data_IF_448102543792
#
_entry.id   IF_448102543792
#
_cell.length_a   1.000
_cell.length_b   1.000
_cell.length_c   1.000
_cell.angle_alpha   90.00
_cell.angle_beta   90.00
_cell.angle_gamma   90.00
#
_symmetry.space_group_name_H-M   'P 1'
#
loop_
_entity.id
_entity.type
_entity.pdbx_description
1 polymer ?
#
# COMPACT_ATOMS: atom_id res chain seq x y z
N UNK A 1 9.67 -5.49 45.32
CA UNK A 1 9.30 -3.85 45.15
C UNK A 1 10.07 -3.29 44.20
N UNK A 2 11.53 -3.42 43.98
CA UNK A 2 12.61 -3.18 43.30
C UNK A 2 12.31 -4.25 41.56
N UNK A 3 11.96 -4.94 41.48
CA UNK A 3 11.10 -5.93 40.19
C UNK A 3 10.02 -5.17 39.57
N UNK A 4 9.44 -4.59 40.37
CA UNK A 4 8.00 -3.85 39.78
C UNK A 4 8.75 -2.92 38.88
N UNK A 5 9.40 -2.14 39.27
CA UNK A 5 9.87 -0.69 38.75
C UNK A 5 10.83 -1.22 37.41
N UNK A 6 11.47 -2.65 37.84
CA UNK A 6 11.97 -2.39 36.15
C UNK A 6 11.26 -2.99 34.76
N UNK A 7 10.00 -3.68 35.45
CA UNK A 7 8.93 -4.27 34.44
C UNK A 7 8.41 -2.81 33.92
N UNK A 8 7.63 -1.83 34.84
CA UNK A 8 7.14 -0.96 34.84
C UNK A 8 8.13 0.05 33.38
N UNK A 9 9.31 0.35 33.72
CA UNK A 9 10.24 0.89 32.68
C UNK A 9 10.30 0.49 31.74
N UNK A 10 10.44 -0.94 31.40
CA UNK A 10 10.59 -1.84 30.25
C UNK A 10 8.76 -1.50 29.28
N UNK A 11 7.96 -1.42 30.36
CA UNK A 11 6.77 -1.24 29.48
C UNK A 11 6.71 0.07 29.26
N UNK A 12 6.95 0.87 29.64
CA UNK A 12 7.08 2.49 28.70
C UNK A 12 7.82 2.51 28.06
N UNK A 13 9.14 2.26 27.81
CA UNK A 13 10.26 2.42 26.88
C UNK A 13 9.09 1.16 25.66
N UNK A 14 8.88 0.44 26.20
CA UNK A 14 8.46 -0.68 24.67
C UNK A 14 6.74 0.07 24.20
N UNK A 15 6.56 0.87 24.97
CA UNK A 15 5.18 2.08 24.43
C UNK A 15 5.85 2.91 23.45
N UNK A 16 6.96 3.42 24.03
CA UNK A 16 7.83 4.80 23.74
C UNK A 16 8.24 4.83 22.46
N UNK A 17 8.56 2.90 22.18
CA UNK A 17 8.82 2.49 21.26
C UNK A 17 8.20 2.33 19.84
N UNK A 18 6.97 1.81 20.29
CA UNK A 18 5.66 1.90 19.87
C UNK A 18 5.27 3.19 19.03
N UNK A 19 5.35 4.16 19.76
CA UNK A 19 4.32 5.37 19.79
C UNK A 19 5.29 5.86 18.57
N UNK A 20 6.63 6.10 18.68
CA UNK A 20 7.87 6.67 17.96
C UNK A 20 7.47 5.73 16.47
N UNK A 21 7.30 4.78 16.34
CA UNK A 21 7.75 3.86 15.29
C UNK A 21 6.21 4.02 14.56
N UNK A 22 5.23 4.38 15.17
CA UNK A 22 4.08 4.84 14.92
C UNK A 22 3.87 6.77 13.96
N UNK A 23 4.57 7.36 14.83
CA UNK A 23 4.99 8.69 14.32
C UNK A 23 5.72 8.56 13.20
N UNK A 24 6.90 7.79 12.98
CA UNK A 24 7.51 7.56 12.16
C UNK A 24 7.06 7.02 10.67
N UNK A 25 6.18 6.44 10.94
CA UNK A 25 5.59 5.39 9.80
C UNK A 25 4.85 6.55 9.03
N UNK A 26 3.92 7.66 10.06
CA UNK A 26 3.21 8.47 9.62
C UNK A 26 3.79 9.67 8.86
N UNK A 27 4.78 10.31 9.66
CA UNK A 27 5.54 11.21 9.15
C UNK A 27 6.60 11.42 8.21
N UNK A 28 7.28 10.16 7.95
CA UNK A 28 8.54 9.54 7.52
C UNK A 28 7.80 9.67 5.44
N UNK A 29 9.13 9.82 4.68
CA UNK A 29 8.72 9.53 3.36
C UNK A 29 8.08 8.44 2.70
N UNK A 30 8.14 7.49 3.61
CA UNK A 30 6.74 6.06 3.04
C UNK A 30 5.38 6.30 3.83
N UNK A 31 5.27 6.79 5.23
CA UNK A 31 4.35 7.51 5.61
C UNK A 31 3.38 8.24 4.76
N UNK A 32 3.72 9.39 4.27
CA UNK A 32 3.84 10.72 2.98
C UNK A 32 2.81 9.75 1.75
N UNK A 33 3.96 8.57 1.42
CA UNK A 33 3.62 7.33 0.05
C UNK A 33 2.47 7.10 0.25
N UNK A 34 2.34 6.30 1.62
CA UNK A 34 1.09 5.29 1.50
C UNK A 34 0.20 6.17 2.04
N UNK A 35 0.01 7.27 3.04
CA UNK A 35 -1.07 7.95 2.33
C UNK A 35 -1.70 9.23 1.36
N UNK A 36 -0.54 9.12 0.68
CA UNK A 36 -0.61 9.51 -1.00
C UNK A 36 -1.38 8.72 -1.73
N UNK A 37 -0.98 7.67 -2.32
CA UNK A 37 -1.19 6.50 -2.46
C UNK A 37 -3.08 6.08 -2.33
N UNK A 38 -3.07 5.97 -0.91
CA UNK A 38 -4.49 6.21 -0.36
C UNK A 38 -5.47 6.87 -0.98
N UNK A 39 -4.80 8.19 -1.24
CA UNK A 39 -5.98 9.16 -1.50
C UNK A 39 -5.72 9.25 -3.32
N UNK A 40 -4.69 9.35 -4.13
CA UNK A 40 -4.93 9.26 -5.35
C UNK A 40 -5.54 7.84 -5.46
N UNK A 41 -5.81 6.59 -5.15
CA UNK A 41 -6.38 5.19 -5.44
C UNK A 41 -7.82 5.99 -5.30
N UNK A 42 -8.70 6.78 -4.00
CA UNK A 42 -9.72 7.10 -3.76
C UNK A 42 -10.29 7.96 -4.81
N UNK A 43 -9.54 9.12 -5.58
CA UNK A 43 -10.03 9.93 -6.63
C UNK A 43 -10.40 9.11 -7.94
N UNK A 44 -9.11 8.27 -8.32
CA UNK A 44 -9.26 7.33 -8.92
C UNK A 44 -10.89 6.55 -9.35
N UNK A 45 -11.23 5.88 -8.09
CA UNK A 45 -12.54 5.77 -7.84
C UNK A 45 -13.78 6.22 -7.59
N UNK A 46 -13.33 7.48 -7.26
CA UNK A 46 -14.36 8.67 -7.22
C UNK A 46 -14.70 9.29 -8.25
N UNK A 47 -13.78 9.05 -9.39
CA UNK A 47 -13.58 9.43 -11.08
C UNK A 47 -13.14 11.13 -11.11
N UNK A 48 -12.70 11.13 -10.08
CA UNK A 48 -11.68 12.77 -9.48
C UNK A 48 -10.73 12.90 -10.19
N UNK A 49 -9.72 11.79 -10.49
CA UNK A 49 -8.36 11.51 -11.13
C UNK A 49 -8.32 12.93 -12.36
N UNK A 50 -6.80 13.03 -12.32
CA UNK A 50 -6.90 14.32 -13.42
C UNK A 50 -5.33 13.55 -14.32
N UNK A 51 -5.14 13.69 -15.54
CA UNK A 51 -3.90 13.01 -15.92
C UNK A 51 -2.50 13.58 -15.47
N UNK A 52 -2.55 14.71 -14.74
CA UNK A 52 -1.55 15.08 -13.50
C UNK A 52 -1.17 14.11 -12.63
N UNK A 53 -2.38 14.11 -11.94
CA UNK A 53 -1.50 12.74 -11.45
C UNK A 53 -0.70 11.47 -11.50
N UNK A 54 -0.48 11.41 -12.64
CA UNK A 54 0.55 10.17 -13.08
C UNK A 54 2.18 10.37 -12.50
N UNK A 55 2.42 11.78 -12.42
CA UNK A 55 3.74 12.05 -11.49
C UNK A 55 3.87 11.64 -9.95
N UNK A 56 2.49 11.96 -9.35
CA UNK A 56 2.46 11.65 -8.11
C UNK A 56 2.48 10.15 -7.93
N UNK A 57 1.45 9.63 -8.87
CA UNK A 57 1.78 7.88 -9.05
C UNK A 57 2.85 7.11 -8.60
N UNK A 58 3.63 7.80 -10.07
CA UNK A 58 5.38 7.31 -9.95
C UNK A 58 5.99 7.34 -9.13
N UNK A 59 5.98 9.47 -8.51
CA UNK A 59 7.09 9.24 -7.23
C UNK A 59 6.71 8.46 -6.04
N UNK A 60 5.13 8.12 -5.57
CA UNK A 60 5.06 7.53 -4.29
C UNK A 60 5.16 5.77 -4.35
N UNK A 61 4.82 5.49 -5.50
CA UNK A 61 5.20 4.14 -6.36
C UNK A 61 6.63 3.61 -5.72
N UNK A 62 7.71 4.44 -6.43
CA UNK A 62 9.12 4.46 -6.60
C UNK A 62 9.79 4.54 -5.15
N UNK A 63 8.96 4.78 -4.09
CA UNK A 63 9.22 5.07 -3.14
C UNK A 63 9.00 3.95 -2.28
N UNK A 64 7.89 3.01 -2.37
CA UNK A 64 7.24 2.38 -2.02
C UNK A 64 7.86 0.84 -2.56
N UNK A 65 8.71 1.15 -3.76
CA UNK A 65 9.09 -0.31 -4.06
C UNK A 65 10.30 -0.53 -3.16
N UNK A 66 10.98 -0.04 -2.44
CA UNK A 66 12.30 0.81 -1.05
C UNK A 66 11.76 -0.29 -0.02
N UNK A 67 10.39 -0.57 -0.22
CA UNK A 67 9.59 -1.25 0.98
C UNK A 67 8.18 -2.39 0.86
N UNK A 68 8.67 -3.50 0.40
CA UNK A 68 7.96 -4.31 -0.47
C UNK A 68 6.80 -5.09 0.64
N UNK A 69 7.37 -5.01 1.85
CA UNK A 69 6.18 -5.53 3.16
C UNK A 69 5.09 -4.38 3.00
N UNK A 70 5.49 -3.35 3.00
CA UNK A 70 4.59 -2.30 3.10
C UNK A 70 3.74 -1.73 1.60
N UNK A 71 4.40 -2.20 0.68
CA UNK A 71 3.49 -2.65 -1.03
C UNK A 71 2.93 -3.65 -0.88
N UNK A 72 3.04 -4.78 -0.63
CA UNK A 72 1.76 -5.56 -0.39
C UNK A 72 1.38 -5.72 0.66
N UNK A 73 1.29 -5.14 1.63
CA UNK A 73 0.02 -4.68 2.60
C UNK A 73 -1.18 -3.54 2.44
N UNK A 74 -0.33 -2.60 1.87
CA UNK A 74 -1.25 -1.73 0.99
C UNK A 74 -1.84 -2.03 -0.22
N UNK A 75 -1.48 -2.78 -0.76
CA UNK A 75 -2.03 -3.23 -2.17
C UNK A 75 -3.25 -4.09 -1.91
N UNK A 76 -2.66 -4.89 -0.68
CA UNK A 76 -3.87 -5.85 -0.10
C UNK A 76 -5.59 -5.15 0.52
N UNK A 77 -5.18 -4.16 1.38
CA UNK A 77 -5.85 -3.51 1.47
C UNK A 77 -6.89 -2.52 0.98
N UNK A 78 -6.43 -1.53 -0.25
CA UNK A 78 -7.00 -0.62 -1.03
C UNK A 78 -6.56 -1.10 -2.39
N UNK A 79 -5.99 -1.97 -3.11
CA UNK A 79 -6.16 -2.58 -4.34
C UNK A 79 -5.30 -1.61 -5.22
N UNK A 80 -4.60 -0.64 -4.75
CA UNK A 80 -3.90 0.39 -5.96
C UNK A 80 -3.55 0.28 -6.97
N UNK A 81 -3.04 -0.88 -7.16
CA UNK A 81 -2.31 -1.15 -8.46
C UNK A 81 -3.69 -1.38 -9.13
N UNK A 82 -4.88 -1.54 -9.00
CA UNK A 82 -6.00 -2.12 -9.77
C UNK A 82 -6.02 -0.68 -10.26
N UNK A 83 -6.10 0.28 -8.98
CA UNK A 83 -6.58 1.91 -9.45
C UNK A 83 -5.59 2.46 -10.15
N UNK A 84 -4.42 2.19 -10.21
CA UNK A 84 -3.41 2.63 -10.96
C UNK A 84 -3.90 2.23 -12.21
N UNK A 85 -3.49 1.27 -12.84
CA UNK A 85 -4.58 1.01 -13.87
C UNK A 85 -5.19 1.18 -14.38
N UNK A 86 -6.34 1.43 -13.63
CA UNK A 86 -7.33 2.16 -14.65
C UNK A 86 -7.56 4.12 -14.77
N UNK A 87 -6.89 3.76 -13.78
CA UNK A 87 -6.05 5.41 -14.14
C UNK A 87 -5.13 5.90 -15.62
N UNK A 88 -4.22 4.31 -15.36
CA UNK A 88 -3.75 4.38 -16.92
C UNK A 88 -4.76 4.10 -18.14
N UNK A 89 -5.43 3.35 -17.86
CA UNK A 89 -6.57 3.49 -19.08
C UNK A 89 -7.14 4.33 -19.51
N UNK A 90 -7.74 5.05 -18.32
CA UNK A 90 -8.31 6.58 -18.34
C UNK A 90 -7.24 7.75 -19.02
N UNK A 91 -6.12 8.26 -18.00
CA UNK A 91 -5.47 9.28 -18.94
C UNK A 91 -4.00 8.73 -19.54
N UNK A 92 -4.08 7.41 -19.64
CA UNK A 92 -2.93 7.13 -20.87
C UNK A 92 -3.02 6.07 -21.47
N UNK A 93 -3.64 5.40 -22.29
CA UNK A 93 -4.00 4.35 -22.55
C UNK A 93 -3.13 3.64 -23.76
N UNK A 94 -1.96 4.55 -24.07
CA UNK A 94 -0.72 4.10 -24.75
C UNK A 94 0.34 3.29 -23.99
N UNK A 95 -0.15 3.27 -22.59
CA UNK A 95 1.22 2.90 -21.82
C UNK A 95 1.26 1.65 -21.42
N UNK A 96 2.21 1.10 -22.14
CA UNK A 96 2.63 -0.37 -22.03
C UNK A 96 2.54 -1.27 -20.76
N UNK A 97 2.78 -0.64 -19.42
CA UNK A 97 2.65 -1.33 -18.34
C UNK A 97 0.82 -1.12 -18.22
N UNK A 98 0.07 -1.39 -18.95
CA UNK A 98 -1.26 -1.37 -18.40
C UNK A 98 -1.24 -2.79 -18.71
N UNK A 99 -0.73 -3.40 -19.89
CA UNK A 99 -0.64 -5.16 -20.00
C UNK A 99 -0.29 -6.37 -18.74
N UNK A 100 0.61 -5.22 -18.62
CA UNK A 100 2.13 -6.14 -17.25
C UNK A 100 0.75 -5.94 -15.86
N UNK A 101 0.07 -4.94 -15.85
CA UNK A 101 -1.03 -4.63 -14.59
C UNK A 101 -1.99 -5.98 -15.01
N UNK A 102 -2.50 -5.75 -16.03
CA UNK A 102 -3.57 -7.09 -16.35
C UNK A 102 -3.34 -8.27 -15.69
N UNK A 103 -2.26 -8.52 -16.34
CA UNK A 103 -1.05 -9.81 -16.01
C UNK A 103 -1.26 -10.55 -14.63
N UNK A 104 -0.31 -9.45 -13.93
CA UNK A 104 -0.64 -9.32 -12.55
C UNK A 104 -1.59 -9.65 -11.82
N UNK A 105 -2.63 -8.57 -12.05
CA UNK A 105 -4.31 -8.80 -11.71
C UNK A 105 -4.61 -10.61 -11.90
N UNK A 106 -4.55 -10.95 -12.87
CA UNK A 106 -5.13 -12.00 -13.46
C UNK A 106 -4.89 -13.32 -12.37
N UNK A 107 -3.15 -13.21 -12.74
CA UNK A 107 -2.77 -14.04 -11.76
C UNK A 107 -2.62 -14.24 -10.32
N UNK A 108 -3.07 -12.70 -9.52
CA UNK A 108 -3.75 -12.87 -8.16
C UNK A 108 -4.83 -13.36 -7.74
N UNK A 109 -5.98 -12.94 -8.88
CA UNK A 109 -7.24 -13.28 -8.73
C UNK A 109 -7.36 -15.04 -9.31
N UNK A 110 -6.39 -15.40 -9.81
CA UNK A 110 -6.07 -17.33 -9.94
C UNK A 110 -6.06 -17.74 -8.48
N UNK A 111 -5.17 -17.04 -7.78
CA UNK A 111 -4.03 -17.59 -6.87
C UNK A 111 -5.71 -17.68 -5.88
N UNK A 112 -6.00 -16.37 -5.65
CA UNK A 112 -7.46 -16.25 -5.02
C UNK A 112 -8.56 -17.51 -4.80
N UNK A 113 -8.65 -17.57 -6.20
CA UNK A 113 -9.53 -18.73 -6.55
C UNK A 113 -8.74 -20.19 -6.17
N UNK A 114 -7.85 -20.37 -6.50
CA UNK A 114 -6.93 -21.30 -6.24
C UNK A 114 -6.86 -22.04 -4.80
N UNK A 115 -7.06 -21.60 -3.95
CA UNK A 115 -6.91 -21.51 -2.38
C UNK A 115 -8.23 -21.70 -1.80
N UNK A 116 -9.47 -21.56 -2.44
CA UNK A 116 -10.62 -21.80 -2.66
C UNK A 116 -11.60 -23.10 -2.85
N UNK A 117 -10.74 -23.51 -4.07
CA UNK A 117 -11.04 -24.36 -4.61
C UNK A 117 -10.43 -25.68 -3.78
N UNK A 118 -9.43 -25.76 -2.93
CA UNK A 118 -9.14 -26.73 -1.82
C UNK A 118 -9.05 -26.81 -0.10
N UNK A 119 -10.43 -26.13 -0.73
CA UNK A 119 -10.71 -26.21 0.81
C UNK A 119 -12.05 -26.79 1.23
N UNK A 120 -12.77 -27.55 0.10
CA UNK A 120 -13.78 -28.42 0.14
C UNK A 120 -13.56 -29.71 0.05
N UNK A 121 -13.09 -30.67 0.93
CA UNK A 121 -13.04 -31.87 1.09
C UNK A 121 -12.75 -32.71 2.30
#
# INVERSE_FOLDING_TARGET
MEQFGAWIGLGLLLLAGYVLRQRHKRTGPLGKALSRLRELTRRVREGESASTDLAEWEDNLRTLEGYPNNYNELNMEIQFMVAFRKFLEQHAPEDARIETLLEIERHRKDTILGFNIHLDK
#
